data_IF_677458118005
#
_entry.id   IF_677458118005
#
_cell.length_a   1.000
_cell.length_b   1.000
_cell.length_c   1.000
_cell.angle_alpha   90.00
_cell.angle_beta   90.00
_cell.angle_gamma   90.00
#
_symmetry.space_group_name_H-M   'P 1'
#
loop_
_entity.id
_entity.type
_entity.pdbx_description
1 polymer ?
#
# COMPACT_ATOMS: atom_id res chain seq x y z
N UNK A 1 17.26 -21.13 -9.79
CA UNK A 1 17.31 -19.86 -9.08
C UNK A 1 16.13 -20.07 -7.81
N UNK A 2 16.31 -19.45 -6.65
CA UNK A 2 15.39 -19.50 -5.46
C UNK A 2 14.54 -18.62 -5.28
N UNK A 3 13.59 -18.79 -5.42
CA UNK A 3 12.53 -17.72 -5.47
C UNK A 3 12.57 -16.44 -4.55
N UNK A 4 12.23 -15.28 -4.85
CA UNK A 4 12.61 -14.01 -3.81
C UNK A 4 11.26 -13.36 -3.78
N UNK A 5 11.12 -13.25 -2.51
CA UNK A 5 9.58 -12.43 -2.26
C UNK A 5 10.02 -11.97 -1.09
N UNK A 6 9.94 -10.33 -1.43
CA UNK A 6 9.96 -8.87 -1.01
C UNK A 6 8.63 -8.66 -0.18
N UNK A 7 8.54 -8.90 1.07
CA UNK A 7 7.37 -8.30 1.86
C UNK A 7 7.02 -6.96 2.53
N UNK A 8 7.71 -5.76 1.56
CA UNK A 8 7.74 -4.58 2.17
C UNK A 8 8.44 -3.51 0.79
N UNK A 9 7.34 -3.75 -0.01
CA UNK A 9 7.39 -2.16 -0.95
C UNK A 9 6.10 -1.54 -0.59
N UNK A 10 6.73 -0.09 -1.27
CA UNK A 10 5.15 0.72 -1.03
C UNK A 10 4.95 1.34 -2.43
N UNK A 11 3.54 1.10 -2.91
CA UNK A 11 3.35 1.40 -3.98
C UNK A 11 1.91 1.58 -4.02
N UNK A 12 1.82 3.21 -3.96
CA UNK A 12 0.21 4.22 -3.51
C UNK A 12 -0.69 4.85 -4.33
N UNK A 13 -1.99 5.44 -3.70
CA UNK A 13 -2.36 6.34 -4.62
C UNK A 13 -1.91 8.18 -4.72
N UNK A 14 -0.86 8.14 -5.00
CA UNK A 14 -0.54 9.42 -4.53
C UNK A 14 -1.57 10.74 -5.10
N UNK A 15 -2.38 10.84 -5.56
CA UNK A 15 -3.97 11.42 -5.65
C UNK A 15 -4.33 11.54 -4.37
N UNK A 16 -4.49 10.31 -3.53
CA UNK A 16 -5.25 10.88 -2.43
C UNK A 16 -4.34 11.22 -1.42
N UNK A 17 -3.37 11.62 -1.02
CA UNK A 17 -1.81 12.38 -0.44
C UNK A 17 -2.94 13.64 -0.13
N UNK A 18 -2.66 14.24 1.29
CA UNK A 18 -2.78 16.08 1.19
C UNK A 18 -1.91 17.03 0.58
N UNK A 19 -2.04 17.89 0.01
CA UNK A 19 -1.52 18.68 -1.08
C UNK A 19 0.28 18.88 -0.52
N UNK A 20 0.59 19.49 0.90
CA UNK A 20 1.59 19.03 1.71
C UNK A 20 2.54 18.17 1.57
N UNK A 21 1.86 16.90 2.13
CA UNK A 21 2.36 15.89 2.37
C UNK A 21 2.52 15.36 1.17
N UNK A 22 2.04 15.80 -0.34
CA UNK A 22 2.36 15.60 -1.33
C UNK A 22 3.30 16.45 -1.98
N UNK A 23 3.82 17.42 -1.72
CA UNK A 23 4.86 18.30 -2.48
C UNK A 23 5.97 17.69 -1.26
N UNK A 24 6.09 17.20 -0.18
CA UNK A 24 7.04 17.28 0.63
C UNK A 24 7.47 15.96 -0.12
N UNK A 25 6.50 14.94 -0.39
CA UNK A 25 6.62 13.87 -1.18
C UNK A 25 7.79 13.55 -2.35
N UNK A 26 7.52 14.42 -3.12
CA UNK A 26 8.33 14.97 -4.17
C UNK A 26 9.01 15.69 -4.38
N UNK A 27 9.65 16.25 -3.51
CA UNK A 27 10.47 17.29 -3.35
C UNK A 27 12.07 16.49 -3.37
N UNK A 28 13.07 16.90 -4.55
CA UNK A 28 14.09 16.04 -4.71
C UNK A 28 13.67 14.70 -5.72
N UNK A 29 12.79 14.20 -5.59
CA UNK A 29 12.63 12.98 -6.54
C UNK A 29 12.48 13.53 -7.71
N UNK A 30 13.62 12.41 -8.78
CA UNK A 30 13.91 13.12 -10.40
C UNK A 30 12.75 12.14 -10.76
N UNK A 31 12.57 10.91 -10.78
CA UNK A 31 11.85 9.75 -11.63
C UNK A 31 10.62 10.41 -11.35
N UNK A 32 9.94 11.35 -10.57
CA UNK A 32 8.26 11.39 -10.82
C UNK A 32 7.05 10.85 -11.64
N UNK A 33 7.58 10.78 -12.68
CA UNK A 33 6.37 10.22 -13.89
C UNK A 33 7.11 8.44 -14.08
N UNK A 34 7.85 8.38 -13.63
CA UNK A 34 8.09 6.35 -13.33
C UNK A 34 7.45 6.23 -12.41
N UNK A 35 7.50 6.24 -11.10
CA UNK A 35 6.69 6.45 -10.08
C UNK A 35 5.41 6.18 -9.66
N UNK A 36 4.90 7.97 -10.81
CA UNK A 36 3.14 7.48 -11.21
C UNK A 36 3.16 6.47 -12.14
N UNK A 37 3.48 6.16 -12.63
CA UNK A 37 3.47 5.11 -13.78
C UNK A 37 3.61 4.04 -13.21
N UNK A 38 4.38 3.23 -12.20
CA UNK A 38 4.04 2.19 -11.63
C UNK A 38 2.80 2.11 -10.60
N UNK A 39 2.61 3.22 -9.84
CA UNK A 39 1.54 3.24 -9.10
C UNK A 39 -0.06 3.20 -10.16
N UNK A 40 -0.06 3.56 -11.20
CA UNK A 40 -1.18 3.52 -12.26
C UNK A 40 -1.02 2.14 -12.86
N UNK A 41 0.01 1.67 -13.22
CA UNK A 41 0.15 0.06 -14.08
C UNK A 41 0.73 -0.86 -13.14
N UNK A 42 -0.35 -1.93 -12.63
CA UNK A 42 0.51 -3.04 -12.29
C UNK A 42 1.51 -3.92 -13.13
N UNK A 43 1.75 -3.92 -14.28
CA UNK A 43 2.29 -4.22 -15.52
C UNK A 43 3.86 -3.88 -15.28
N UNK A 44 3.80 -2.55 -15.59
CA UNK A 44 5.00 -1.95 -15.48
C UNK A 44 5.81 -2.49 -13.93
N UNK A 45 5.11 -3.13 -12.97
CA UNK A 45 5.83 -3.53 -11.80
C UNK A 45 6.35 -4.79 -11.72
N UNK A 46 5.04 -5.39 -12.36
CA UNK A 46 5.66 -6.99 -12.86
C UNK A 46 6.48 -7.27 -13.98
N UNK A 47 6.73 -6.11 -15.04
CA UNK A 47 8.18 -6.34 -15.78
C UNK A 47 8.76 -5.93 -15.04
N UNK A 48 8.96 -4.52 -14.19
CA UNK A 48 10.38 -4.60 -12.99
C UNK A 48 10.58 -5.75 -11.80
N UNK A 49 9.65 -6.49 -11.67
CA UNK A 49 9.84 -7.33 -10.71
C UNK A 49 10.30 -8.84 -11.77
N UNK A 50 9.99 -9.11 -12.90
CA UNK A 50 10.30 -9.93 -13.53
C UNK A 50 12.16 -9.81 -13.48
N UNK A 51 12.62 -8.61 -14.70
CA UNK A 51 13.89 -7.93 -14.59
C UNK A 51 14.60 -8.17 -13.33
N UNK A 52 14.45 -7.79 -12.11
CA UNK A 52 14.81 -7.87 -11.06
C UNK A 52 15.57 -9.38 -10.43
N UNK A 53 14.47 -10.45 -10.83
CA UNK A 53 14.03 -12.17 -10.09
C UNK A 53 13.57 -11.83 -8.99
N UNK A 54 11.91 -11.30 -8.99
CA UNK A 54 11.54 -11.15 -7.97
C UNK A 54 10.06 -11.81 -8.30
N UNK A 55 9.76 -13.02 -7.37
CA UNK A 55 8.80 -13.76 -7.76
C UNK A 55 7.13 -13.15 -7.36
N UNK A 56 7.65 -12.72 -5.95
CA UNK A 56 6.45 -11.86 -5.38
C UNK A 56 6.51 -10.73 -4.29
N UNK A 57 5.64 -9.67 -4.24
CA UNK A 57 5.91 -8.69 -3.17
C UNK A 57 4.76 -8.50 -2.37
N UNK A 58 4.86 -8.31 -1.65
CA UNK A 58 3.92 -7.67 -0.30
C UNK A 58 3.45 -5.80 -0.43
N UNK A 59 2.59 -5.69 -1.43
CA UNK A 59 2.07 -4.42 -1.43
C UNK A 59 1.82 -3.83 -0.02
N UNK A 60 2.72 -2.71 0.39
CA UNK A 60 2.06 -1.99 1.44
C UNK A 60 1.48 -1.09 1.52
N UNK A 61 -0.05 -0.72 1.85
CA UNK A 61 -0.65 0.31 2.34
C UNK A 61 -1.07 0.60 3.48
N UNK A 62 -1.12 1.77 3.85
CA UNK A 62 -1.94 2.34 5.26
C UNK A 62 -3.26 3.18 5.17
N UNK A 63 -4.04 3.21 5.95
CA UNK A 63 -5.08 4.18 6.41
C UNK A 63 -4.65 5.39 7.25
N UNK A 64 -4.52 6.58 6.89
CA UNK A 64 -3.90 7.89 7.82
C UNK A 64 -4.68 8.79 7.53
N UNK A 65 -6.03 8.99 7.59
CA UNK A 65 -6.64 9.97 6.95
C UNK A 65 -5.94 11.81 7.58
N UNK A 66 -5.82 11.42 8.83
CA UNK A 66 -5.71 12.84 9.77
C UNK A 66 -4.06 13.12 8.97
N UNK A 67 -3.46 12.11 8.66
CA UNK A 67 -1.89 13.27 8.68
C UNK A 67 -1.75 12.71 7.03
N UNK A 68 -2.04 11.40 6.82
CA UNK A 68 -1.62 11.37 5.14
C UNK A 68 -2.36 11.53 4.01
N UNK A 69 -3.64 11.48 4.17
CA UNK A 69 -4.56 12.01 3.77
C UNK A 69 -5.33 10.37 3.31
N UNK A 70 -5.18 9.26 3.47
CA UNK A 70 -4.99 8.11 2.97
C UNK A 70 -6.14 7.52 3.49
N UNK A 71 -7.43 7.85 2.77
CA UNK A 71 -8.68 7.00 3.40
C UNK A 71 -9.22 5.53 3.84
N UNK A 72 -10.22 4.38 4.22
CA UNK A 72 -10.27 3.26 3.64
C UNK A 72 -10.57 3.32 1.97
N UNK A 73 -10.55 3.95 1.23
CA UNK A 73 -10.93 3.67 -0.33
C UNK A 73 -9.30 3.13 -0.58
N UNK A 74 -8.00 3.33 0.19
CA UNK A 74 -6.65 3.39 0.19
C UNK A 74 -6.72 1.16 -0.06
N UNK A 75 -7.24 0.68 0.89
CA UNK A 75 -7.66 -0.94 0.64
C UNK A 75 -8.23 -0.93 -0.83
N UNK A 76 -9.20 -0.80 -1.07
CA UNK A 76 -10.23 -0.86 -2.49
C UNK A 76 -9.44 -0.60 -3.21
N UNK A 77 -8.32 -0.01 -3.21
CA UNK A 77 -7.66 0.73 -4.45
C UNK A 77 -6.49 -0.19 -4.75
N UNK A 78 -5.58 -0.63 -3.32
CA UNK A 78 -4.71 -2.01 -3.61
C UNK A 78 -5.01 -3.22 -3.48
N UNK A 79 -6.17 -4.05 -3.48
CA UNK A 79 -7.27 -5.11 -3.82
C UNK A 79 -7.20 -4.69 -5.13
N UNK A 80 -7.43 -4.18 -5.69
CA UNK A 80 -7.92 -3.84 -7.07
C UNK A 80 -6.23 -3.64 -7.94
N UNK A 81 -5.23 -3.00 -7.23
CA UNK A 81 -3.99 -3.15 -7.99
C UNK A 81 -3.63 -4.56 -7.68
N UNK A 82 -3.95 -5.25 -6.72
CA UNK A 82 -3.24 -6.84 -6.81
C UNK A 82 -3.99 -7.16 -7.82
N UNK A 83 -5.43 -7.07 -7.75
CA UNK A 83 -6.12 -8.26 -8.73
C UNK A 83 -5.62 -8.26 -10.21
N UNK A 84 -4.30 -7.88 -10.71
CA UNK A 84 -4.06 -7.92 -11.80
C UNK A 84 -3.29 -9.34 -11.74
N UNK A 85 -2.47 -9.57 -10.49
CA UNK A 85 -1.88 -10.60 -10.51
C UNK A 85 -1.86 -11.41 -9.28
N UNK A 86 -2.90 -11.92 -8.35
CA UNK A 86 -2.62 -12.01 -7.05
C UNK A 86 -2.06 -12.68 -6.75
N UNK A 87 -1.52 -13.78 -7.12
CA UNK A 87 -0.56 -14.80 -6.72
C UNK A 87 0.73 -14.34 -6.58
N UNK A 88 1.24 -12.84 -7.00
CA UNK A 88 2.67 -12.39 -7.34
C UNK A 88 2.39 -11.22 -6.36
N UNK A 89 1.53 -10.31 -6.64
CA UNK A 89 0.91 -9.18 -6.10
C UNK A 89 0.10 -9.05 -4.70
N UNK A 90 0.82 -9.10 -3.71
CA UNK A 90 0.09 -9.67 -2.41
C UNK A 90 -0.38 -8.16 -1.46
N UNK A 91 -1.61 -7.73 -1.65
CA UNK A 91 -2.40 -6.72 -1.34
C UNK A 91 -2.25 -7.11 0.65
N UNK A 92 -1.68 -5.52 1.17
CA UNK A 92 -2.15 -5.75 2.01
C UNK A 92 -3.08 -4.64 2.71
N UNK A 93 -3.52 -4.85 3.53
CA UNK A 93 -4.35 -4.41 4.33
C UNK A 93 -4.33 -3.46 5.41
N UNK A 94 -5.24 -2.44 5.50
CA UNK A 94 -4.70 -1.13 6.68
C UNK A 94 -6.02 -1.62 7.51
N UNK A 95 -6.10 -1.34 8.71
CA UNK A 95 -7.36 -0.65 9.94
C UNK A 95 -6.90 -0.07 10.83
N UNK A 96 -7.23 1.59 10.71
CA UNK A 96 -6.87 2.73 11.88
C UNK A 96 -7.99 2.39 12.84
N UNK A 97 -7.40 2.12 13.67
CA UNK A 97 -8.54 1.74 15.01
C UNK A 97 -8.99 3.26 15.53
N UNK A 98 -8.23 4.95 15.30
CA UNK A 98 -9.08 5.87 15.42
C UNK A 98 -10.08 6.52 14.29
N UNK A 99 -10.22 5.58 13.25
CA UNK A 99 -11.00 6.10 11.96
C UNK A 99 -11.80 4.59 11.73
N UNK A 100 -12.14 3.53 12.71
CA UNK A 100 -12.89 2.66 12.20
C UNK A 100 -13.57 2.02 13.87
N UNK A 101 -14.83 1.96 13.50
CA UNK A 101 -16.21 1.96 14.63
C UNK A 101 -15.52 0.33 15.19
N UNK A 102 -15.59 -0.71 14.23
CA UNK A 102 -15.63 -1.84 14.46
C UNK A 102 -14.55 -2.28 13.79
N UNK A 103 -13.14 -2.23 14.25
CA UNK A 103 -11.57 -3.22 13.93
C UNK A 103 -11.68 -4.20 13.33
N UNK A 104 -12.61 -5.05 13.99
CA UNK A 104 -12.22 -6.65 14.24
C UNK A 104 -13.39 -7.04 12.95
N UNK A 105 -14.41 -6.61 12.54
CA UNK A 105 -15.36 -6.44 11.45
C UNK A 105 -14.68 -6.10 9.96
N UNK A 106 -14.54 -4.94 10.22
CA UNK A 106 -13.77 -4.29 9.22
C UNK A 106 -12.29 -5.27 8.66
N UNK A 107 -11.62 -5.68 9.74
CA UNK A 107 -10.38 -6.52 9.95
C UNK A 107 -10.74 -7.95 8.73
N UNK A 108 -11.56 -8.62 9.56
CA UNK A 108 -12.37 -9.43 8.83
C UNK A 108 -12.54 -9.24 7.39
N UNK A 109 -13.85 -8.48 7.48
CA UNK A 109 -13.84 -7.90 5.57
C UNK A 109 -13.03 -7.82 5.00
N UNK A 110 -11.94 -7.20 5.32
CA UNK A 110 -10.64 -7.19 4.11
C UNK A 110 -10.47 -8.67 4.31
N UNK A 111 -9.99 -9.92 4.79
CA UNK A 111 -9.43 -10.77 4.91
C UNK A 111 -10.46 -11.54 4.10
N UNK A 112 -11.78 -11.63 4.00
CA UNK A 112 -12.27 -12.03 2.71
C UNK A 112 -12.37 -11.84 1.95
N UNK A 113 -11.51 -10.18 1.43
CA UNK A 113 -11.64 -9.16 0.10
C UNK A 113 -10.60 -9.61 -1.09
N UNK A 114 -9.40 -10.46 0.06
CA UNK A 114 -7.85 -11.15 -0.56
C UNK A 114 -7.53 -10.63 0.10
N UNK A 115 -7.14 -9.74 1.17
CA UNK A 115 -6.00 -9.08 1.92
C UNK A 115 -4.83 -10.12 2.59
N UNK A 116 -3.96 -10.03 2.14
CA UNK A 116 -2.81 -11.53 3.06
C UNK A 116 -1.97 -10.96 4.03
N UNK A 117 -1.59 -9.40 4.24
CA UNK A 117 -1.52 -9.30 5.49
C UNK A 117 -2.02 -7.63 5.69
N UNK A 118 -1.96 -7.58 7.22
CA UNK A 118 -2.32 -5.92 7.83
C UNK A 118 -0.93 -5.18 7.69
N UNK A 119 -1.18 -3.78 7.54
CA UNK A 119 0.06 -3.23 7.84
C UNK A 119 -0.48 -2.07 8.96
N UNK A 120 0.15 -1.86 10.16
CA UNK A 120 -0.01 -1.04 10.86
C UNK A 120 1.15 0.16 10.70
N UNK A 121 1.30 1.05 10.40
CA UNK A 121 2.34 2.40 10.33
C UNK A 121 2.34 3.49 11.46
N UNK A 122 2.58 3.00 12.78
CA UNK A 122 2.65 3.51 13.81
C UNK A 122 2.88 5.85 13.64
N UNK A 123 3.54 5.83 12.93
CA UNK A 123 4.17 7.14 13.17
C UNK A 123 2.97 8.06 12.17
N UNK A 124 2.25 7.32 11.33
CA UNK A 124 1.14 7.88 10.00
C UNK A 124 0.20 7.69 10.74
N UNK A 125 -0.33 6.76 11.57
CA UNK A 125 -1.19 6.30 12.35
C UNK A 125 -1.97 7.29 13.94
N UNK A 126 -0.60 7.68 14.07
CA UNK A 126 0.00 8.77 15.31
C UNK A 126 -0.11 7.57 16.97
N UNK A 127 0.08 6.83 16.50
CA UNK A 127 0.44 5.52 17.89
C UNK A 127 1.87 5.82 17.89
N UNK A 128 1.61 6.34 19.64
CA UNK A 128 2.66 6.04 20.37
C UNK A 128 3.36 4.65 20.04
N UNK A 129 4.83 4.18 20.47
CA UNK A 129 4.95 3.17 19.29
C UNK A 129 5.60 2.07 20.77
N UNK A 130 5.13 3.03 21.91
CA UNK A 130 5.59 2.15 23.65
C UNK A 130 4.65 2.59 24.63
N UNK A 131 3.41 3.17 24.01
CA UNK A 131 2.61 3.28 25.20
C UNK A 131 2.06 1.96 25.52
#
# INVERSE_FOLDING_TARGET
MVPVVDVHIHIQPFHMMKPDVRETFWKGKKERARLEALADDPRLLLAQMDADGIEKVGLINYVSPDLMGFTHECNDWMLKYASVAPDRLLAFGSVHPGFTEDVAEEALRLVDRGVRAFKVHPPHQQYEANA
#
